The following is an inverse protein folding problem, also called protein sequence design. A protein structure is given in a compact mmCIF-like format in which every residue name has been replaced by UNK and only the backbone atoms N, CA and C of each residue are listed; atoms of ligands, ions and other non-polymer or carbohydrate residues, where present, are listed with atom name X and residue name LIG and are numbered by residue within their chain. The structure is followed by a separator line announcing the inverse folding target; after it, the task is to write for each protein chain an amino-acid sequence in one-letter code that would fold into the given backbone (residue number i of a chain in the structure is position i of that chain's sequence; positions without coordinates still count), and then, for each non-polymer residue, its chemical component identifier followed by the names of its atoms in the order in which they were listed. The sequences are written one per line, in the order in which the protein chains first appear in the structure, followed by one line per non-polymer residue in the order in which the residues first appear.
data_IF_401075411429
#
_entry.id   IF_401075411429
#
_cell.length_a   1.000
_cell.length_b   1.000
_cell.length_c   1.000
_cell.angle_alpha   90.00
_cell.angle_beta   90.00
_cell.angle_gamma   90.00
#
_symmetry.space_group_name_H-M   'P 1'
#
loop_
_entity.id
_entity.type
_entity.pdbx_description
1 polymer ?
#
# COMPACT_ATOMS: atom_id res chain seq x y z
N UNK A 1 16.65 43.75 1.64
CA UNK A 1 17.35 44.38 0.49
C UNK A 1 16.33 44.96 -0.64
N UNK A 2 16.25 45.95 -1.36
CA UNK A 2 15.15 45.94 -2.37
C UNK A 2 16.70 46.43 -3.73
N UNK A 3 15.95 45.54 -5.15
CA UNK A 3 16.87 45.43 -5.79
C UNK A 3 15.72 45.63 -7.08
N UNK A 4 16.38 46.48 -7.70
CA UNK A 4 15.48 46.72 -9.30
C UNK A 4 15.86 46.09 -10.51
N UNK A 5 14.94 45.49 -11.16
CA UNK A 5 15.75 44.59 -12.06
C UNK A 5 14.35 45.58 -13.19
N UNK A 6 13.51 44.96 -14.22
CA UNK A 6 12.51 46.13 -14.51
C UNK A 6 11.33 46.48 -13.88
N UNK A 7 11.02 46.07 -11.99
CA UNK A 7 10.70 45.98 -11.09
C UNK A 7 10.95 46.28 -9.80
N UNK A 8 10.58 47.25 -9.46
CA UNK A 8 10.99 46.70 -7.54
C UNK A 8 11.10 45.22 -7.08
N UNK A 9 12.27 44.67 -6.74
CA UNK A 9 11.48 43.39 -6.03
C UNK A 9 12.52 43.58 -4.84
N UNK A 10 11.41 43.31 -3.70
CA UNK A 10 11.67 43.10 -2.12
C UNK A 10 12.10 42.11 -1.55
N UNK A 11 13.10 41.75 -0.81
CA UNK A 11 13.86 40.35 -0.35
C UNK A 11 14.34 40.24 0.99
N UNK A 12 13.95 39.78 1.81
CA UNK A 12 14.38 39.41 2.96
C UNK A 12 15.10 37.86 3.26
N UNK A 13 16.11 38.11 3.99
CA UNK A 13 17.13 36.78 4.20
C UNK A 13 17.38 37.46 5.40
N UNK A 14 17.03 35.73 6.13
CA UNK A 14 18.61 35.42 7.60
C UNK A 14 19.64 34.93 7.21
N UNK A 15 20.28 34.85 6.00
CA UNK A 15 21.57 34.31 5.66
C UNK A 15 22.74 35.02 4.69
N UNK A 16 21.97 36.14 3.86
CA UNK A 16 22.18 36.42 2.79
C UNK A 16 22.73 38.32 3.46
N UNK A 17 23.46 38.79 3.53
CA UNK A 17 23.54 40.36 3.12
C UNK A 17 23.64 40.50 1.42
N UNK A 18 24.35 42.40 1.55
CA UNK A 18 24.03 42.71 0.43
C UNK A 18 24.77 42.22 -0.63
N UNK A 19 25.23 40.87 -0.72
CA UNK A 19 26.17 40.53 -1.72
C UNK A 19 25.74 40.29 -3.20
N UNK A 20 26.65 40.98 -3.99
CA UNK A 20 26.65 40.72 -5.31
C UNK A 20 27.08 39.89 -5.97
N UNK A 21 26.68 39.08 -7.15
CA UNK A 21 27.27 38.16 -7.53
C UNK A 21 27.19 38.76 -9.53
N UNK A 22 28.79 38.21 -9.75
CA UNK A 22 28.42 37.76 -11.47
C UNK A 22 27.50 36.62 -12.21
N UNK A 23 26.62 37.29 -13.01
CA UNK A 23 25.86 36.21 -13.89
C UNK A 23 26.02 36.82 -15.27
N UNK A 24 25.72 35.46 -16.25
CA UNK A 24 25.25 35.95 -17.38
C UNK A 24 23.88 35.37 -18.04
N UNK A 25 23.60 36.45 -18.92
CA UNK A 25 22.18 35.82 -19.20
C UNK A 25 22.50 34.96 -20.72
N UNK A 26 21.30 34.95 -20.74
CA UNK A 26 21.21 33.83 -21.74
C UNK A 26 21.18 34.62 -23.62
N UNK A 27 21.87 35.70 -23.51
CA UNK A 27 22.43 36.69 -24.25
C UNK A 27 23.48 36.34 -24.18
N UNK A 28 24.50 36.07 -23.16
CA UNK A 28 25.63 36.19 -23.35
C UNK A 28 26.60 37.30 -22.63
N UNK A 29 25.27 38.27 -21.87
CA UNK A 29 26.05 39.10 -21.08
C UNK A 29 26.11 39.41 -19.56
N UNK A 30 27.05 39.67 -19.02
CA UNK A 30 27.46 39.73 -17.88
C UNK A 30 26.56 40.77 -17.06
N UNK A 31 26.12 40.08 -16.06
CA UNK A 31 25.13 41.28 -15.11
C UNK A 31 25.61 40.78 -13.73
N UNK A 32 25.44 41.81 -12.68
CA UNK A 32 25.43 41.51 -11.82
C UNK A 32 23.84 41.90 -10.58
N UNK A 33 23.76 40.42 -9.59
CA UNK A 33 22.19 40.40 -9.23
C UNK A 33 22.48 40.05 -8.22
N UNK A 34 21.66 40.29 -7.13
CA UNK A 34 21.62 40.11 -5.27
C UNK A 34 22.09 38.03 -5.41
N UNK A 35 23.17 37.83 -5.00
CA UNK A 35 23.50 36.35 -4.72
C UNK A 35 22.04 35.49 -3.73
N UNK A 36 21.09 36.64 -3.05
CA UNK A 36 20.17 36.06 -2.49
C UNK A 36 18.74 35.49 -3.26
N UNK A 37 18.70 36.34 -4.64
CA UNK A 37 17.81 36.19 -5.58
C UNK A 37 18.37 35.22 -6.58
N UNK A 38 19.43 34.92 -6.28
CA UNK A 38 19.84 33.47 -7.33
C UNK A 38 19.72 32.42 -6.44
N UNK A 39 19.54 32.65 -5.24
CA UNK A 39 19.51 31.10 -4.89
C UNK A 39 18.15 31.03 -4.19
N UNK A 40 17.37 32.33 -4.08
CA UNK A 40 15.77 31.65 -4.27
C UNK A 40 15.52 31.24 -5.30
N UNK A 41 15.36 31.79 -6.36
CA UNK A 41 15.00 31.22 -7.82
C UNK A 41 15.54 30.26 -8.26
N UNK A 42 16.92 29.29 -7.59
CA UNK A 42 17.29 28.15 -7.56
C UNK A 42 16.56 27.04 -7.11
N UNK A 43 15.91 27.86 -5.49
CA UNK A 43 15.55 26.95 -4.65
C UNK A 43 13.88 26.77 -5.55
N UNK A 44 13.41 28.03 -6.21
CA UNK A 44 12.02 28.13 -6.20
C UNK A 44 11.44 27.12 -7.44
N UNK A 45 12.16 27.14 -8.05
CA UNK A 45 12.03 26.50 -9.54
C UNK A 45 11.80 24.47 -9.30
N UNK A 46 12.47 24.74 -8.07
CA UNK A 46 12.24 22.69 -7.85
C UNK A 46 10.15 22.46 -7.19
N UNK A 47 9.78 23.77 -6.76
CA UNK A 47 8.21 22.95 -6.55
C UNK A 47 8.09 23.60 -7.95
N UNK A 48 7.83 24.37 -8.79
CA UNK A 48 7.53 24.40 -10.40
C UNK A 48 7.62 23.43 -11.21
N UNK A 49 9.07 22.69 -11.02
CA UNK A 49 9.03 21.26 -11.52
C UNK A 49 8.41 20.30 -11.09
N UNK A 50 8.21 20.14 -9.87
CA UNK A 50 7.33 19.16 -9.20
C UNK A 50 5.92 19.28 -9.76
N UNK A 51 4.98 20.63 -9.76
CA UNK A 51 4.14 20.58 -10.13
C UNK A 51 3.99 20.62 -11.65
N UNK A 52 5.01 20.38 -12.56
CA UNK A 52 4.77 20.51 -14.34
C UNK A 52 4.70 19.04 -14.48
N UNK A 53 5.65 18.35 -13.32
CA UNK A 53 5.92 16.71 -13.69
C UNK A 53 4.10 16.41 -12.95
N UNK A 54 3.98 16.57 -12.48
CA UNK A 54 2.35 15.63 -11.66
C UNK A 54 1.50 16.50 -12.58
N UNK A 55 1.95 17.56 -13.57
CA UNK A 55 0.31 17.87 -14.78
C UNK A 55 0.02 17.14 -15.28
N UNK A 56 1.43 16.60 -16.37
CA UNK A 56 1.99 15.91 -17.26
C UNK A 56 0.95 14.50 -17.47
N UNK A 57 0.92 13.78 -15.98
CA UNK A 57 0.92 12.84 -15.77
C UNK A 57 -0.74 12.70 -14.78
N UNK A 58 -1.30 13.48 -14.81
CA UNK A 58 -2.39 13.44 -13.71
C UNK A 58 -3.29 12.33 -14.06
N UNK A 59 -3.51 11.66 -12.78
CA UNK A 59 -4.40 10.37 -12.44
C UNK A 59 -5.47 10.90 -12.05
N UNK A 60 -5.95 12.34 -12.29
CA UNK A 60 -7.41 12.62 -11.63
C UNK A 60 -8.82 12.34 -12.55
N UNK A 61 -9.53 12.07 -11.72
CA UNK A 61 -11.07 12.01 -12.81
C UNK A 61 -11.86 13.00 -12.33
N UNK A 62 -12.70 13.47 -13.18
CA UNK A 62 -13.96 13.80 -12.70
C UNK A 62 -14.81 13.01 -11.41
N UNK A 63 -14.82 13.63 -9.83
CA UNK A 63 -15.20 13.05 -8.62
C UNK A 63 -16.37 13.85 -7.67
N UNK A 64 -17.21 13.50 -7.44
CA UNK A 64 -18.05 13.88 -6.14
C UNK A 64 -17.49 14.30 -4.64
N UNK A 65 -16.20 13.58 -4.59
CA UNK A 65 -15.56 13.62 -3.32
C UNK A 65 -14.27 14.18 -3.58
N UNK A 66 -14.12 15.38 -3.01
CA UNK A 66 -12.82 15.78 -2.80
C UNK A 66 -11.50 14.86 -2.53
N UNK A 67 -11.86 14.33 -1.35
CA UNK A 67 -10.47 13.68 -0.65
C UNK A 67 -10.13 12.28 -2.16
N UNK A 68 -11.21 12.26 -2.16
CA UNK A 68 -10.39 11.13 -3.18
C UNK A 68 -9.80 11.81 -4.68
N UNK A 69 -9.50 13.28 -4.88
CA UNK A 69 -8.64 13.56 -5.72
C UNK A 69 -7.27 13.35 -5.45
N UNK A 70 -7.15 13.61 -3.77
CA UNK A 70 -6.07 14.35 -3.19
C UNK A 70 -5.21 12.43 -2.98
N UNK A 71 -5.90 11.78 -2.32
CA UNK A 71 -5.33 10.32 -2.52
C UNK A 71 -4.97 9.84 -3.82
N UNK A 72 -5.92 10.31 -4.85
CA UNK A 72 -5.04 9.95 -6.01
C UNK A 72 -3.79 10.37 -6.43
N UNK A 73 -3.83 11.98 -6.06
CA UNK A 73 -3.02 12.39 -6.96
C UNK A 73 -1.56 12.06 -5.96
N UNK A 74 -1.58 11.65 -4.23
CA UNK A 74 -0.86 11.27 -3.42
C UNK A 74 -0.26 9.45 -3.96
N UNK A 75 -1.13 9.00 -4.06
CA UNK A 75 -0.70 7.55 -4.25
C UNK A 75 0.28 7.60 -5.54
N UNK A 76 -0.64 8.14 -6.89
CA UNK A 76 -0.60 7.79 -7.83
C UNK A 76 0.48 8.62 -8.64
N UNK A 77 1.01 10.10 -8.11
CA UNK A 77 1.99 10.91 -8.93
C UNK A 77 2.97 11.12 -8.02
N UNK A 78 2.73 11.75 -6.74
CA UNK A 78 3.70 12.07 -5.39
C UNK A 78 4.34 10.39 -4.92
N UNK A 79 4.17 9.55 -4.61
CA UNK A 79 4.40 8.36 -4.00
C UNK A 79 5.37 7.62 -5.30
N UNK A 80 4.75 7.80 -6.49
CA UNK A 80 5.55 7.18 -7.82
C UNK A 80 6.94 7.91 -8.06
N UNK A 81 6.87 9.03 -8.18
CA UNK A 81 8.03 9.87 -8.25
C UNK A 81 8.79 10.00 -7.39
N UNK A 82 8.97 9.53 -5.74
CA UNK A 82 9.51 9.35 -4.97
C UNK A 82 10.24 8.07 -5.00
N UNK A 83 9.49 7.28 -5.67
CA UNK A 83 9.75 5.50 -5.57
C UNK A 83 10.96 5.82 -6.96
N UNK A 84 10.49 6.33 -8.14
CA UNK A 84 11.30 6.52 -9.14
C UNK A 84 12.69 7.39 -8.67
N UNK A 85 12.33 7.80 -8.21
CA UNK A 85 13.91 9.00 -7.59
C UNK A 85 14.36 7.92 -6.79
N UNK A 86 14.32 7.18 -5.82
CA UNK A 86 14.74 5.91 -4.96
C UNK A 86 15.67 5.47 -5.91
N UNK A 87 14.93 4.57 -6.71
CA UNK A 87 15.08 3.54 -7.62
C UNK A 87 16.43 4.30 -8.27
N UNK A 88 16.27 5.07 -9.40
CA UNK A 88 17.60 6.24 -9.78
C UNK A 88 19.08 6.32 -9.36
N UNK A 89 18.80 6.59 -7.52
CA UNK A 89 19.28 6.45 -6.71
C UNK A 89 20.35 5.06 -6.40
N UNK A 90 19.15 4.28 -6.29
CA UNK A 90 19.84 3.03 -5.50
C UNK A 90 20.92 2.15 -6.65
N UNK A 91 19.67 2.43 -8.12
CA UNK A 91 20.53 1.11 -8.72
C UNK A 91 21.36 1.96 -9.64
N UNK A 92 21.62 3.11 -9.58
CA UNK A 92 22.15 4.08 -10.55
C UNK A 92 21.86 4.38 -12.31
N UNK A 93 20.63 3.20 -12.68
CA UNK A 93 19.88 3.07 -13.61
C UNK A 93 19.21 4.49 -14.05
N UNK A 94 19.24 5.35 -14.60
CA UNK A 94 18.40 6.30 -15.14
C UNK A 94 17.11 5.99 -15.82
N UNK A 95 15.92 6.13 -15.26
CA UNK A 95 14.71 4.96 -16.07
C UNK A 95 14.07 6.05 -16.22
N UNK A 96 13.05 6.58 -17.53
CA UNK A 96 12.33 7.54 -17.73
C UNK A 96 10.63 7.39 -16.55
N UNK A 97 9.76 8.34 -16.30
CA UNK A 97 8.79 8.50 -15.61
C UNK A 97 7.47 7.44 -16.31
N UNK A 98 7.68 7.26 -17.76
CA UNK A 98 6.78 6.54 -18.13
C UNK A 98 6.82 5.26 -18.49
N UNK A 99 8.32 5.16 -18.70
CA UNK A 99 8.82 3.51 -18.86
C UNK A 99 8.29 2.69 -17.09
N UNK A 100 8.84 3.86 -15.82
CA UNK A 100 9.23 3.49 -15.18
C UNK A 100 7.40 3.01 -14.07
N UNK A 101 6.26 3.75 -14.64
CA UNK A 101 4.83 3.95 -14.58
C UNK A 101 4.58 2.40 -15.52
N UNK A 102 4.90 1.91 -16.53
CA UNK A 102 4.41 0.83 -17.19
C UNK A 102 4.92 -0.14 -16.37
N UNK A 103 6.16 -0.48 -16.15
CA UNK A 103 6.38 -1.45 -15.19
C UNK A 103 5.67 -2.15 -13.73
N UNK A 104 5.52 -0.74 -13.20
CA UNK A 104 4.82 -0.89 -11.99
C UNK A 104 3.41 -1.26 -12.28
N UNK A 105 2.74 -0.68 -13.61
CA UNK A 105 1.37 -1.42 -14.16
C UNK A 105 1.12 -2.66 -14.39
N UNK A 106 2.70 -3.24 -15.02
CA UNK A 106 2.46 -4.84 -16.06
C UNK A 106 2.69 -5.56 -14.52
N UNK A 107 3.51 -5.19 -13.55
CA UNK A 107 3.54 -6.25 -12.37
C UNK A 107 2.42 -6.45 -11.78
N UNK A 108 1.83 -5.22 -11.73
CA UNK A 108 0.22 -5.12 -10.42
C UNK A 108 -1.07 -5.61 -11.72
N UNK A 109 -0.76 -5.92 -13.09
CA UNK A 109 -1.39 -6.45 -13.75
C UNK A 109 -1.31 -7.91 -13.60
N UNK A 110 0.04 -8.41 -13.67
CA UNK A 110 0.29 -9.85 -14.23
C UNK A 110 -0.33 -10.37 -12.14
N UNK A 111 -0.11 -9.68 -11.21
CA UNK A 111 -0.29 -10.16 -9.74
C UNK A 111 -1.79 -9.82 -9.48
N UNK A 112 -2.72 -9.38 -10.79
CA UNK A 112 -4.38 -9.50 -10.31
C UNK A 112 -4.60 -10.64 -11.08
N UNK A 113 -3.87 -10.87 -12.64
CA UNK A 113 -4.15 -12.25 -13.12
C UNK A 113 -3.49 -13.73 -12.45
N UNK A 114 -3.02 -13.47 -11.43
CA UNK A 114 -2.70 -14.52 -10.83
C UNK A 114 -4.08 -14.79 -9.86
N UNK A 115 -5.41 -16.14 -10.41
CA UNK A 115 -5.98 -16.26 -9.96
C UNK A 115 -5.63 -15.89 -7.99
N UNK A 116 -6.83 -14.77 -7.58
CA UNK A 116 -6.80 -14.95 -6.03
C UNK A 116 -7.33 -16.21 -5.73
N UNK A 117 -5.98 -17.12 -5.42
CA UNK A 117 -6.08 -18.21 -4.84
C UNK A 117 -6.74 -17.49 -3.04
N UNK A 118 -7.92 -17.55 -3.36
CA UNK A 118 -8.29 -16.62 -1.78
C UNK A 118 -6.95 -16.94 -0.77
N UNK A 119 -6.88 -15.57 -0.51
CA UNK A 119 -5.65 -15.73 0.77
C UNK A 119 -5.68 -16.68 1.58
N UNK A 120 -4.88 -17.98 1.52
CA UNK A 120 -5.24 -19.08 3.43
C UNK A 120 -4.92 -18.37 3.88
N UNK A 121 -6.36 -17.95 4.68
CA UNK A 121 -6.15 -17.57 5.72
C UNK A 121 -5.67 -17.80 6.84
N UNK A 122 -4.96 -17.87 7.42
CA UNK A 122 -3.88 -18.73 7.97
C UNK A 122 -4.77 -19.13 9.68
N UNK A 123 -5.55 -19.84 9.46
CA UNK A 123 -6.53 -20.42 10.30
C UNK A 123 -7.94 -20.65 9.33
N UNK A 124 -8.23 -21.93 8.95
CA UNK A 124 -9.45 -22.61 8.73
C UNK A 124 -10.43 -22.19 9.41
N UNK A 125 -11.48 -21.55 8.42
CA UNK A 125 -12.48 -20.72 9.62
C UNK A 125 -13.60 -21.99 10.36
N UNK A 126 -13.04 -22.75 11.48
CA UNK A 126 -13.45 -23.77 12.06
C UNK A 126 -14.74 -23.00 12.40
N UNK A 127 -16.34 -23.19 11.38
CA UNK A 127 -17.25 -23.26 11.66
C UNK A 127 -18.34 -24.14 11.94
N UNK A 128 -19.05 -24.55 12.70
CA UNK A 128 -20.28 -25.94 12.59
C UNK A 128 -21.51 -25.01 11.28
N UNK A 129 -21.43 -25.96 10.99
CA UNK A 129 -22.02 -26.35 9.87
C UNK A 129 -23.17 -27.71 9.77
N UNK A 130 -24.86 -27.12 9.14
CA UNK A 130 -25.61 -28.43 9.74
C UNK A 130 -25.26 -29.50 8.18
N UNK A 131 -25.18 -30.49 8.53
CA UNK A 131 -25.24 -31.50 7.52
C UNK A 131 -25.70 -32.47 7.60
N UNK A 132 -25.79 -33.90 7.17
CA UNK A 132 -26.28 -35.22 7.27
C UNK A 132 -26.00 -35.67 8.19
N UNK A 133 -26.24 -36.18 9.04
CA UNK A 133 -26.41 -37.13 10.79
C UNK A 133 -25.27 -38.35 10.65
N UNK A 134 -24.11 -37.51 11.54
CA UNK A 134 -22.84 -38.28 11.54
C UNK A 134 -22.21 -38.38 13.16
N UNK A 135 -21.34 -39.43 13.32
CA UNK A 135 -21.45 -39.50 14.33
C UNK A 135 -20.37 -38.22 15.06
N UNK A 136 -20.65 -38.32 15.96
CA UNK A 136 -19.18 -37.19 16.97
C UNK A 136 -17.99 -37.73 17.17
N UNK A 137 -16.83 -37.10 16.24
CA UNK A 137 -15.59 -37.48 16.01
C UNK A 137 -14.74 -38.12 17.38
N UNK A 138 -14.87 -36.81 18.07
CA UNK A 138 -14.25 -36.89 19.30
C UNK A 138 -15.27 -37.91 20.76
N UNK A 139 -16.15 -38.28 20.39
CA UNK A 139 -16.99 -38.81 21.53
C UNK A 139 -16.67 -40.16 20.55
N UNK A 140 -16.71 -40.41 19.86
CA UNK A 140 -17.06 -41.62 19.20
C UNK A 140 -15.47 -42.58 19.36
N UNK A 141 -14.41 -41.28 19.52
CA UNK A 141 -13.01 -41.64 19.84
C UNK A 141 -12.94 -42.16 21.39
N UNK A 142 -13.50 -41.31 22.10
CA UNK A 142 -13.50 -41.28 23.93
C UNK A 142 -14.62 -43.03 23.98
N UNK A 143 -15.21 -43.03 23.54
CA UNK A 143 -16.49 -44.44 23.77
C UNK A 143 -15.43 -45.66 23.22
N UNK A 144 -14.61 -45.55 22.11
CA UNK A 144 -13.40 -46.77 21.44
C UNK A 144 -12.32 -46.54 22.86
N UNK A 145 -12.05 -45.88 23.46
CA UNK A 145 -11.24 -46.39 24.79
C UNK A 145 -11.58 -46.95 25.85
N UNK A 146 -13.12 -46.49 25.92
CA UNK A 146 -13.80 -47.49 27.29
C UNK A 146 -13.79 -48.63 26.59
N UNK A 147 -14.35 -48.93 25.99
CA UNK A 147 -15.08 -50.11 25.31
C UNK A 147 -14.98 -50.93 23.90
N UNK A 148 -13.80 -50.46 23.15
CA UNK A 148 -13.72 -50.79 21.75
C UNK A 148 -14.51 -50.41 20.77
N UNK A 149 -14.49 -50.88 19.59
CA UNK A 149 -15.09 -50.60 18.47
C UNK A 149 -16.84 -50.55 18.36
N UNK A 150 -16.90 -51.70 18.99
CA UNK A 150 -18.75 -52.21 18.66
C UNK A 150 -19.24 -51.23 19.72
N UNK A 151 -18.78 -51.43 21.22
CA UNK A 151 -19.35 -50.12 22.10
C UNK A 151 -19.42 -48.96 21.46
N UNK A 152 -18.36 -48.15 20.95
CA UNK A 152 -18.33 -46.86 20.64
C UNK A 152 -19.61 -47.17 19.48
N UNK A 153 -19.53 -47.82 18.02
CA UNK A 153 -21.00 -47.71 17.53
C UNK A 153 -22.34 -48.04 17.83
N UNK A 154 -22.06 -48.46 19.26
CA UNK A 154 -23.49 -48.46 19.82
C UNK A 154 -24.09 -47.00 20.60
N UNK A 155 -23.03 -46.80 21.49
CA UNK A 155 -23.36 -45.48 22.63
C UNK A 155 -22.87 -44.27 22.08
N UNK A 156 -22.27 -44.42 20.88
CA UNK A 156 -22.17 -42.43 20.54
C UNK A 156 -22.73 -42.28 19.93
N UNK A 157 -23.05 -40.76 20.20
CA UNK A 157 -24.14 -39.77 19.86
C UNK A 157 -23.69 -39.24 18.48
N UNK A 158 -25.16 -39.75 17.57
CA UNK A 158 -25.05 -39.16 16.39
C UNK A 158 -25.86 -37.45 16.22
N UNK A 159 -25.00 -36.25 15.41
CA UNK A 159 -24.96 -34.68 15.46
C UNK A 159 -24.92 -34.84 13.75
N UNK A 160 -26.54 -33.98 13.50
CA UNK A 160 -26.15 -32.86 12.51
C UNK A 160 -25.20 -31.76 12.23
N UNK A 161 -24.23 -31.84 13.00
CA UNK A 161 -23.38 -30.72 12.74
C UNK A 161 -21.91 -31.40 12.16
N UNK A 162 -21.08 -30.30 11.52
CA UNK A 162 -19.80 -30.78 10.72
C UNK A 162 -18.90 -29.74 11.05
N UNK A 163 -17.60 -29.66 11.02
CA UNK A 163 -16.71 -28.11 11.03
C UNK A 163 -16.36 -28.47 9.68
N UNK A 164 -16.63 -27.80 8.31
CA UNK A 164 -16.27 -27.59 7.16
C UNK A 164 -14.43 -27.72 7.37
N UNK A 165 -13.29 -27.44 8.36
CA UNK A 165 -12.09 -26.89 7.91
C UNK A 165 -11.19 -28.19 8.59
N UNK A 166 -12.30 -29.09 9.67
CA UNK A 166 -11.46 -30.31 9.82
C UNK A 166 -12.67 -31.38 9.00
N UNK A 167 -13.22 -31.35 8.42
CA UNK A 167 -13.83 -32.24 7.88
C UNK A 167 -14.66 -33.31 8.51
N UNK A 168 -14.82 -33.11 10.21
CA UNK A 168 -15.32 -33.97 11.02
C UNK A 168 -17.04 -33.87 11.20
N UNK A 169 -17.66 -34.94 11.51
CA UNK A 169 -19.18 -34.16 12.69
C UNK A 169 -18.45 -34.05 14.13
N UNK A 170 -19.10 -33.06 14.69
CA UNK A 170 -18.46 -32.87 15.76
C UNK A 170 -19.69 -32.44 16.54
N UNK A 171 -19.82 -32.58 17.79
CA UNK A 171 -21.34 -31.78 18.99
C UNK A 171 -20.74 -30.47 19.53
N UNK A 172 -21.77 -29.91 19.55
CA UNK A 172 -21.22 -28.33 20.03
C UNK A 172 -20.02 -28.49 20.83
N UNK A 173 -19.99 -29.13 22.09
CA UNK A 173 -18.87 -29.27 23.51
C UNK A 173 -17.71 -29.65 22.57
N UNK A 174 -17.57 -31.04 21.76
CA UNK A 174 -16.25 -30.98 21.52
C UNK A 174 -15.56 -29.97 20.53
N UNK A 175 -16.94 -29.12 19.60
CA UNK A 175 -16.53 -28.22 18.54
C UNK A 175 -15.78 -27.18 19.86
N UNK A 176 -16.16 -26.55 20.76
CA UNK A 176 -15.55 -25.68 21.46
C UNK A 176 -14.10 -26.55 22.34
N UNK A 177 -14.33 -27.67 22.51
CA UNK A 177 -12.73 -28.50 23.31
C UNK A 177 -11.74 -28.26 22.21
N UNK A 178 -12.18 -28.42 21.10
CA UNK A 178 -11.14 -28.76 20.01
C UNK A 178 -10.85 -27.41 19.52
N UNK A 179 -11.67 -26.28 18.72
CA UNK A 179 -11.59 -25.31 18.81
C UNK A 179 -11.53 -23.66 19.53
N UNK A 180 -10.62 -24.19 20.45
CA UNK A 180 -10.84 -22.60 21.22
C UNK A 180 -10.44 -21.54 20.54
N UNK A 181 -11.42 -20.40 20.52
CA UNK A 181 -11.39 -18.75 20.59
C UNK A 181 -9.93 -18.11 21.21
N UNK A 182 -9.59 -19.01 22.27
CA UNK A 182 -8.25 -18.65 22.51
C UNK A 182 -7.15 -18.30 21.57
N UNK A 183 -6.94 -17.18 21.17
CA UNK A 183 -5.58 -16.24 20.81
C UNK A 183 -4.95 -15.73 21.58
N UNK A 184 -4.00 -16.02 22.70
CA UNK A 184 -3.32 -15.20 23.20
C UNK A 184 -2.03 -14.79 22.22
#
# INVERSE_FOLDING_TARGET
MKWKDKRDVLMLSTKYKDNLIETTNKRGQKLFKPKMIMDYNKAKGFVDISDLRSSYHSPLRRSLKWYRKVAFEILLNTSLLNALTLFNIVTGNKMGVVEFRENIIQVLLMKANIPMIPKSTGGEIHKIVNSKRGRCSNCYFEMVQQGGREHAQKVTRKVSTKCPGCSKYLCLECFFKLHSTKKI
#
